data_IF_179555153973
#
_entry.id   IF_179555153973
#
_cell.length_a   1.000
_cell.length_b   1.000
_cell.length_c   1.000
_cell.angle_alpha   90.00
_cell.angle_beta   90.00
_cell.angle_gamma   90.00
#
_symmetry.space_group_name_H-M   'P 1'
#
loop_
_entity.id
_entity.type
_entity.pdbx_description
1 polymer ?
#
# COMPACT_ATOMS: atom_id res chain seq x y z
N UNK A 1 -5.05 -7.38 -22.04
CA UNK A 1 -4.98 -6.54 -20.74
C UNK A 1 -4.62 -7.54 -19.83
N UNK A 2 -3.32 -7.90 -19.27
CA UNK A 2 -2.66 -8.60 -18.45
C UNK A 2 -2.90 -7.87 -16.96
N UNK A 3 -3.07 -8.41 -16.09
CA UNK A 3 -2.52 -7.77 -14.58
C UNK A 3 -1.60 -8.45 -14.11
N UNK A 4 -0.87 -8.56 -13.33
CA UNK A 4 0.15 -8.74 -12.06
C UNK A 4 -0.14 -8.45 -10.67
N UNK A 5 0.24 -9.32 -10.06
CA UNK A 5 0.59 -9.21 -8.50
C UNK A 5 1.80 -9.21 -8.06
N UNK A 6 2.59 -8.32 -7.84
CA UNK A 6 4.35 -8.82 -7.88
C UNK A 6 4.60 -8.35 -6.27
N UNK A 7 5.21 -9.45 -5.69
CA UNK A 7 6.21 -8.41 -4.42
C UNK A 7 6.58 -7.32 -4.58
N UNK A 8 6.71 -6.53 -3.61
CA UNK A 8 7.31 -5.43 -3.75
C UNK A 8 8.55 -5.01 -3.25
N UNK A 9 9.01 -4.33 -3.67
CA UNK A 9 10.64 -4.61 -3.70
C UNK A 9 11.10 -3.28 -3.05
N UNK A 10 12.11 -3.18 -1.90
CA UNK A 10 12.24 -1.57 -1.64
C UNK A 10 12.94 -0.43 -2.81
N UNK A 11 13.13 -0.91 -3.87
CA UNK A 11 13.49 -0.18 -4.73
C UNK A 11 12.19 0.49 -5.41
N UNK A 12 10.73 -0.37 -5.58
CA UNK A 12 9.39 0.19 -5.35
C UNK A 12 8.76 0.83 -4.32
N UNK A 13 9.85 1.47 -3.25
CA UNK A 13 9.00 2.30 -2.32
C UNK A 13 8.31 3.81 -2.53
N UNK A 14 9.17 4.44 -3.42
CA UNK A 14 9.29 5.71 -4.02
C UNK A 14 7.67 5.48 -4.84
N UNK A 15 8.34 5.20 -5.80
CA UNK A 15 6.58 4.65 -7.36
C UNK A 15 5.65 4.18 -6.37
N UNK A 16 5.34 3.53 -5.57
CA UNK A 16 4.22 3.62 -4.59
C UNK A 16 4.11 4.97 -3.62
N UNK A 17 4.78 5.28 -3.25
CA UNK A 17 4.14 6.51 -2.50
C UNK A 17 4.03 7.90 -3.20
N UNK A 18 4.53 7.87 -4.58
CA UNK A 18 4.10 8.79 -5.87
C UNK A 18 2.66 8.31 -6.44
N UNK A 19 2.16 6.85 -6.36
CA UNK A 19 0.79 6.40 -6.84
C UNK A 19 -0.49 6.96 -5.69
N UNK A 20 0.24 6.75 -4.38
CA UNK A 20 -0.75 6.61 -3.32
C UNK A 20 -1.32 8.47 -3.26
N UNK A 21 -0.17 9.31 -3.45
CA UNK A 21 0.16 10.61 -3.92
C UNK A 21 -0.99 11.06 -4.63
N UNK A 22 -0.64 10.92 -6.08
CA UNK A 22 -1.65 10.61 -7.44
C UNK A 22 -2.75 10.21 -6.91
N UNK A 23 -3.49 8.98 -6.35
CA UNK A 23 -4.49 9.00 -6.07
C UNK A 23 -5.50 9.12 -5.08
N UNK A 24 -4.67 9.02 -3.95
CA UNK A 24 -5.47 9.61 -2.69
C UNK A 24 -5.13 11.05 -2.52
N UNK A 25 -4.61 12.11 -2.78
CA UNK A 25 -4.93 13.61 -3.36
C UNK A 25 -6.68 13.83 -3.35
N UNK A 26 -6.75 14.13 -4.18
CA UNK A 26 -8.25 14.30 -4.13
C UNK A 26 -9.04 14.07 -3.40
N UNK A 27 -9.03 12.89 -2.79
CA UNK A 27 -9.27 12.28 -2.15
C UNK A 27 -9.55 13.13 -0.04
N UNK A 28 -8.14 12.85 -0.20
CA UNK A 28 -7.46 14.10 1.21
C UNK A 28 -8.37 15.41 0.76
N UNK A 29 -8.02 16.05 -0.01
CA UNK A 29 -8.60 17.90 -0.62
C UNK A 29 -10.26 17.21 -0.15
N UNK A 30 -11.27 16.24 -0.11
CA UNK A 30 -12.55 16.67 0.05
C UNK A 30 -12.80 15.61 1.05
N UNK A 31 -12.01 15.11 1.45
CA UNK A 31 -12.67 14.72 3.06
C UNK A 31 -11.98 14.92 4.11
N UNK A 32 -10.69 15.76 3.95
CA UNK A 32 -10.02 16.31 4.79
C UNK A 32 -9.70 15.42 6.03
N UNK A 33 -9.00 14.04 5.87
CA UNK A 33 -9.17 13.08 6.54
C UNK A 33 -7.24 13.02 6.95
N UNK A 34 -6.90 14.08 7.79
CA UNK A 34 -5.51 14.03 7.72
C UNK A 34 -5.21 13.09 8.44
N UNK A 35 -5.74 12.06 9.47
CA UNK A 35 -4.80 11.27 10.25
C UNK A 35 -5.19 9.68 9.76
N UNK A 36 -5.63 8.96 8.13
CA UNK A 36 -5.74 7.87 7.86
C UNK A 36 -5.11 7.91 6.24
N UNK A 37 -5.12 8.79 5.73
CA UNK A 37 -5.07 8.99 4.53
C UNK A 37 -3.57 8.61 3.71
N UNK A 38 -3.51 7.75 2.87
CA UNK A 38 -2.17 6.92 2.20
C UNK A 38 -1.50 8.30 1.86
N UNK A 39 -2.06 9.49 1.56
CA UNK A 39 -1.05 11.01 0.98
C UNK A 39 0.08 11.36 2.38
N UNK A 40 -0.04 11.12 3.98
CA UNK A 40 0.58 11.11 4.91
C UNK A 40 1.72 9.98 5.53
N UNK A 41 1.88 9.20 4.26
CA UNK A 41 2.53 7.97 4.83
C UNK A 41 3.84 8.67 4.34
N UNK A 42 5.05 7.93 5.36
CA UNK A 42 6.61 8.47 4.80
C UNK A 42 6.56 7.39 4.00
N UNK A 43 8.05 7.40 3.11
CA UNK A 43 8.70 6.73 2.64
C UNK A 43 9.68 5.77 3.49
N UNK A 44 9.51 5.79 4.85
CA UNK A 44 10.67 5.16 6.02
C UNK A 44 9.13 3.83 6.15
N UNK A 45 8.32 4.02 6.60
CA UNK A 45 7.13 3.57 6.36
C UNK A 45 6.53 2.51 5.35
N UNK A 46 6.43 3.05 4.47
CA UNK A 46 6.50 1.97 3.21
C UNK A 46 7.84 0.99 3.06
N UNK A 47 8.97 1.87 3.26
CA UNK A 47 10.19 0.53 2.99
C UNK A 47 9.92 -0.52 4.13
N UNK A 48 9.74 -0.26 5.66
CA UNK A 48 9.12 -1.22 6.67
C UNK A 48 8.30 -2.03 6.01
N UNK A 49 7.32 -1.55 6.07
CA UNK A 49 5.86 -2.39 5.40
C UNK A 49 6.58 -3.48 4.19
N UNK A 50 7.32 -3.24 3.72
CA UNK A 50 7.85 -4.04 2.25
C UNK A 50 8.66 -4.75 3.07
N UNK A 51 9.58 -4.70 4.20
CA UNK A 51 10.77 -5.69 4.36
C UNK A 51 9.45 -6.49 5.85
N UNK A 52 9.07 -5.88 6.46
CA UNK A 52 8.31 -6.68 7.61
C UNK A 52 6.72 -7.74 7.31
N UNK A 53 6.53 -7.40 5.96
CA UNK A 53 4.94 -7.73 5.93
C UNK A 53 4.78 -8.27 4.68
N UNK A 54 3.31 -8.06 3.85
CA UNK A 54 3.35 -8.18 2.90
C UNK A 54 2.72 -7.09 1.70
N UNK A 55 3.51 -6.47 1.36
CA UNK A 55 3.24 -5.59 0.35
C UNK A 55 3.36 -6.06 -0.91
N UNK A 56 2.64 -5.60 -2.16
CA UNK A 56 2.70 -6.09 -3.52
C UNK A 56 2.29 -4.87 -4.19
N UNK A 57 2.87 -4.53 -5.37
CA UNK A 57 2.56 -3.89 -6.44
C UNK A 57 1.49 -4.15 -7.44
N UNK A 58 0.45 -3.89 -8.19
CA UNK A 58 -0.15 -4.31 -8.98
C UNK A 58 0.08 -3.49 -10.29
N UNK A 59 0.03 -4.43 -11.30
CA UNK A 59 0.66 -4.18 -12.73
C UNK A 59 -0.18 -4.47 -13.91
N UNK A 60 -0.81 -3.35 -14.61
CA UNK A 60 -1.34 -3.72 -16.04
C UNK A 60 -0.74 -3.20 -17.30
N UNK A 61 -1.13 -4.29 -17.85
CA UNK A 61 0.05 -4.16 -19.22
C UNK A 61 1.70 -3.87 -18.55
N UNK A 62 2.42 -4.22 -17.80
CA UNK A 62 3.50 -3.96 -17.32
C UNK A 62 3.47 -2.59 -16.37
N UNK A 63 2.60 -1.89 -16.77
CA UNK A 63 2.61 -0.61 -15.76
C UNK A 63 2.01 -0.45 -14.60
N UNK A 64 2.42 0.24 -13.56
CA UNK A 64 2.27 0.60 -12.01
C UNK A 64 0.62 1.15 -12.05
N UNK A 65 0.05 0.18 -11.49
CA UNK A 65 -1.66 0.68 -11.08
C UNK A 65 -1.59 1.10 -10.00
N UNK A 66 -1.30 0.97 -8.76
CA UNK A 66 -1.56 0.60 -7.19
C UNK A 66 -0.74 -0.39 -6.67
N UNK A 67 -0.68 -0.15 -5.23
CA UNK A 67 -0.30 -1.61 -4.61
C UNK A 67 -1.38 -1.81 -3.46
N UNK A 68 -0.91 -2.88 -2.89
CA UNK A 68 -1.41 -3.46 -1.66
C UNK A 68 -0.58 -3.98 -0.58
N UNK A 69 -1.21 -3.60 0.58
CA UNK A 69 -0.45 -4.26 1.90
C UNK A 69 -1.42 -4.70 2.62
N UNK A 70 -1.10 -6.31 3.01
CA UNK A 70 -1.88 -7.36 3.80
C UNK A 70 -1.15 -7.37 5.32
N UNK A 71 -1.96 -6.65 5.93
CA UNK A 71 -1.62 -7.50 7.25
C UNK A 71 -2.28 -8.40 7.46
N UNK A 72 -1.83 -9.55 8.39
CA UNK A 72 -2.70 -10.58 8.66
C UNK A 72 -2.67 -10.86 9.86
N UNK A 73 -4.19 -10.31 10.36
CA UNK A 73 -4.64 -10.72 11.77
C UNK A 73 -4.42 -12.47 12.01
N UNK A 74 -3.36 -12.92 12.79
CA UNK A 74 -3.61 -14.32 13.04
C UNK A 74 -4.69 -14.34 14.19
N UNK A 75 -5.88 -14.62 13.79
CA UNK A 75 -6.90 -15.15 15.22
C UNK A 75 -6.56 -16.65 15.71
N UNK A 76 -5.81 -16.30 16.63
CA UNK A 76 -5.56 -17.06 17.71
C UNK A 76 -6.75 -18.25 17.71
N UNK A 77 -7.22 -19.00 17.83
CA UNK A 77 -8.42 -19.74 18.28
C UNK A 77 -9.35 -20.05 19.97
N UNK A 78 -8.48 -18.86 20.61
CA UNK A 78 -8.25 -18.99 22.41
C UNK A 78 -9.93 -17.80 22.56
N UNK A 79 -9.97 -17.03 21.55
CA UNK A 79 -11.58 -16.13 22.07
C UNK A 79 -12.90 -16.27 20.80
N UNK A 80 -12.57 -17.33 21.47
CA UNK A 80 -14.43 -18.29 21.46
C UNK A 80 -14.31 -18.33 23.07
N UNK A 81 -15.49 -17.24 23.78
CA UNK A 81 -16.01 -17.56 25.04
C UNK A 81 -17.82 -17.60 24.73
#
# INVERSE_FOLDING_TARGET
MEVRIERAKLEDAELILEGQRKCFLPLLERYQDHDLNPCNEKLESIQKSIIEHYFYKILVDGKFSGAVYVCAEFFTKDTLI
#
